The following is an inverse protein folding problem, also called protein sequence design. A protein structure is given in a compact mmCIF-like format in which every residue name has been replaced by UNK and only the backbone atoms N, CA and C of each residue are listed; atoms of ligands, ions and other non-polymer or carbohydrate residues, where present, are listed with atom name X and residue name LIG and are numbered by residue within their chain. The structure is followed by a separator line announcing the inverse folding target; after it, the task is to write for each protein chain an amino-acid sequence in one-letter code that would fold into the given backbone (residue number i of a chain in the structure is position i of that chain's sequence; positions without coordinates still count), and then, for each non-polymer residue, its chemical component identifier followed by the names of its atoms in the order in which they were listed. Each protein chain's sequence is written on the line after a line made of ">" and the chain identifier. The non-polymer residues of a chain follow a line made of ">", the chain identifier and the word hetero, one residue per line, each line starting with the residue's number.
data_IF_613767219518
#
_entry.id   IF_613767219518
#
_cell.length_a   1.000
_cell.length_b   1.000
_cell.length_c   1.000
_cell.angle_alpha   90.00
_cell.angle_beta   90.00
_cell.angle_gamma   90.00
#
_symmetry.space_group_name_H-M   'P 1'
#
loop_
_entity.id
_entity.type
_entity.pdbx_description
1 polymer ?
#
# COMPACT_ATOMS: atom_id res chain seq x y z
N UNK A 1 10.49 -13.30 -3.44
CA UNK A 1 9.86 -14.61 -3.15
C UNK A 1 8.82 -14.69 -2.66
N UNK A 2 7.41 -15.86 -3.21
CA UNK A 2 6.06 -15.86 -3.21
C UNK A 2 5.82 -16.24 -1.73
N UNK A 3 5.18 -15.61 -0.77
CA UNK A 3 4.74 -16.50 0.64
C UNK A 3 3.91 -17.90 0.38
N UNK A 4 3.97 -18.75 -0.36
CA UNK A 4 3.29 -20.02 -1.37
C UNK A 4 2.77 -20.53 -0.04
N UNK A 5 2.56 -20.09 1.59
CA UNK A 5 2.03 -21.41 2.65
C UNK A 5 0.74 -20.46 2.47
N UNK A 6 0.44 -19.31 2.22
CA UNK A 6 -1.01 -18.81 2.18
C UNK A 6 -2.01 -19.11 1.33
N UNK A 7 -1.68 -18.96 -0.30
CA UNK A 7 -2.73 -18.93 -1.11
C UNK A 7 -2.89 -20.79 -1.43
N UNK A 8 -2.21 -21.88 -0.91
CA UNK A 8 -2.84 -22.88 -1.29
C UNK A 8 -4.24 -23.51 -0.18
N UNK A 9 -4.60 -22.83 1.13
CA UNK A 9 -5.54 -23.79 1.61
C UNK A 9 -7.02 -22.48 0.77
N UNK A 10 -6.37 -21.59 0.84
CA UNK A 10 -7.33 -20.37 -0.27
C UNK A 10 -8.19 -21.00 -1.49
N UNK A 11 -7.16 -21.42 -2.55
CA UNK A 11 -7.52 -22.42 -3.33
C UNK A 11 -8.26 -24.06 -3.40
N UNK A 12 -7.90 -24.50 -2.51
CA UNK A 12 -8.73 -25.62 -2.00
C UNK A 12 -10.09 -24.99 -1.22
N UNK A 13 -10.21 -24.07 -0.78
CA UNK A 13 -11.53 -23.71 -0.08
C UNK A 13 -12.50 -23.22 -1.61
N UNK A 14 -11.92 -22.61 -2.43
CA UNK A 14 -12.60 -22.06 -3.87
C UNK A 14 -13.25 -23.32 -4.40
N UNK A 15 -12.29 -24.45 -4.67
CA UNK A 15 -12.58 -25.97 -5.02
C UNK A 15 -13.20 -26.31 -4.42
N UNK A 16 -13.32 -26.95 -3.25
CA UNK A 16 -14.54 -27.41 -2.33
C UNK A 16 -15.95 -26.75 -2.18
N UNK A 17 -15.39 -25.33 -2.44
CA UNK A 17 -17.11 -24.61 -2.91
C UNK A 17 -17.74 -24.69 -4.03
N UNK A 18 -17.27 -25.22 -4.73
CA UNK A 18 -17.79 -25.58 -6.37
C UNK A 18 -18.29 -26.97 -6.41
N UNK A 19 -17.57 -27.75 -5.80
CA UNK A 19 -17.96 -29.24 -5.34
C UNK A 19 -19.50 -28.93 -4.25
N UNK A 20 -19.29 -28.98 -3.02
CA UNK A 20 -20.66 -29.04 -2.34
C UNK A 20 -21.18 -28.24 -1.20
N UNK A 21 -22.08 -28.60 0.03
CA UNK A 21 -22.69 -27.67 0.66
C UNK A 21 -21.34 -27.41 1.45
N UNK A 22 -21.13 -25.68 1.77
CA UNK A 22 -20.45 -24.86 2.68
C UNK A 22 -20.10 -25.77 4.74
N UNK A 23 -21.03 -26.24 4.87
CA UNK A 23 -21.29 -27.25 6.29
C UNK A 23 -20.19 -28.13 6.31
N UNK A 24 -20.23 -29.01 5.35
CA UNK A 24 -18.91 -29.61 5.19
C UNK A 24 -17.28 -29.71 4.80
N UNK A 25 -16.87 -28.37 3.98
CA UNK A 25 -15.73 -27.96 3.39
C UNK A 25 -14.72 -27.76 4.95
N UNK A 26 -15.26 -27.42 6.60
CA UNK A 26 -14.32 -27.39 7.08
C UNK A 26 -13.90 -28.69 7.67
N UNK A 27 -14.45 -29.96 7.99
CA UNK A 27 -14.09 -31.13 7.76
C UNK A 27 -13.38 -31.99 7.08
N UNK A 28 -13.65 -31.59 5.72
CA UNK A 28 -12.90 -32.16 4.97
C UNK A 28 -11.21 -31.52 5.37
N UNK A 29 -11.12 -29.89 4.98
CA UNK A 29 -9.58 -29.03 5.74
C UNK A 29 -8.64 -29.69 6.46
N UNK A 30 -9.72 -30.60 8.05
CA UNK A 30 -9.07 -30.53 9.09
C UNK A 30 -8.58 -31.94 8.42
N UNK A 31 -9.26 -32.77 7.87
CA UNK A 31 -8.42 -33.90 7.27
C UNK A 31 -7.39 -33.91 6.86
N UNK A 32 -7.57 -33.10 5.99
CA UNK A 32 -5.59 -33.08 4.63
C UNK A 32 -5.30 -32.26 5.47
N UNK A 33 -5.38 -31.07 6.46
CA UNK A 33 -4.28 -30.05 6.98
C UNK A 33 -4.02 -30.67 8.53
N UNK A 34 -4.71 -31.33 9.07
CA UNK A 34 -4.91 -31.67 10.36
C UNK A 34 -4.48 -30.30 11.04
N UNK A 35 -3.45 -30.33 12.16
CA UNK A 35 -3.08 -28.99 12.78
C UNK A 35 -2.75 -27.65 12.34
N UNK A 36 -2.23 -27.65 11.10
CA UNK A 36 -1.94 -26.47 10.47
C UNK A 36 -2.98 -25.80 9.32
N UNK A 37 -4.26 -26.80 9.85
CA UNK A 37 -5.85 -26.16 9.23
C UNK A 37 -5.95 -24.59 9.19
N UNK A 38 -6.89 -23.96 8.85
CA UNK A 38 -7.47 -22.78 8.72
C UNK A 38 -8.09 -22.94 10.15
N UNK A 39 -8.35 -21.61 10.76
CA UNK A 39 -9.90 -21.63 11.82
C UNK A 39 -10.68 -21.70 10.77
N UNK A 40 -12.13 -22.28 11.76
CA UNK A 40 -12.97 -22.59 11.10
C UNK A 40 -13.78 -21.24 10.41
N UNK A 41 -13.49 -20.75 11.42
CA UNK A 41 -14.21 -18.78 10.90
C UNK A 41 -13.54 -18.20 9.99
N UNK A 42 -12.05 -18.71 9.44
CA UNK A 42 -11.38 -17.96 8.53
C UNK A 42 -12.04 -18.87 6.99
N UNK A 43 -11.86 -20.07 7.24
CA UNK A 43 -13.00 -20.79 6.12
C UNK A 43 -14.04 -20.32 6.03
N UNK A 44 -14.89 -20.03 6.86
CA UNK A 44 -16.48 -19.39 6.15
C UNK A 44 -16.05 -18.05 5.36
N UNK A 45 -15.19 -17.11 6.56
CA UNK A 45 -14.99 -15.90 5.05
C UNK A 45 -14.80 -15.84 4.54
N UNK A 46 -13.58 -17.20 3.94
CA UNK A 46 -13.17 -17.32 2.62
C UNK A 46 -14.90 -17.59 1.58
N UNK A 47 -14.90 -18.66 1.67
CA UNK A 47 -16.35 -19.29 1.37
C UNK A 47 -17.63 -17.81 1.22
N UNK A 48 -17.69 -17.01 1.76
CA UNK A 48 -18.58 -15.74 1.67
C UNK A 48 -17.70 -15.05 0.63
N UNK A 49 -16.70 -14.88 0.61
CA UNK A 49 -16.19 -14.33 -0.17
C UNK A 49 -16.02 -14.53 -1.81
N UNK A 50 -16.20 -15.80 -1.27
CA UNK A 50 -15.88 -16.37 -2.53
C UNK A 50 -17.19 -16.20 -3.30
N UNK A 51 -18.08 -16.50 -2.60
CA UNK A 51 -19.84 -16.46 -2.73
C UNK A 51 -20.44 -14.76 -3.36
N UNK A 52 -20.17 -13.96 -2.85
CA UNK A 52 -19.43 -12.82 -3.16
C UNK A 52 -18.81 -12.14 -4.47
N UNK A 53 -18.55 -13.42 -5.20
CA UNK A 53 -17.99 -13.25 -6.80
C UNK A 53 -16.22 -13.11 -6.65
N UNK A 54 -15.62 -12.91 -5.50
CA UNK A 54 -14.14 -12.72 -5.50
C UNK A 54 -13.50 -14.00 -6.36
N UNK A 55 -12.83 -13.81 -7.64
CA UNK A 55 -12.00 -14.84 -7.77
C UNK A 55 -10.50 -14.91 -7.64
N UNK A 56 -10.54 -14.18 -7.27
CA UNK A 56 -8.62 -13.67 -6.62
C UNK A 56 -8.46 -14.08 -5.16
N UNK A 57 -7.26 -15.53 -5.12
CA UNK A 57 -6.74 -16.19 -4.47
C UNK A 57 -6.19 -15.20 -3.50
N UNK A 58 -4.88 -14.16 -4.37
CA UNK A 58 -4.59 -13.44 -3.28
C UNK A 58 -5.08 -12.50 -2.40
N UNK A 59 -4.58 -12.19 -1.51
CA UNK A 59 -4.66 -10.70 -1.02
C UNK A 59 -4.78 -9.74 -1.90
N UNK A 60 -6.31 -8.82 -1.87
CA UNK A 60 -6.15 -7.61 -2.40
C UNK A 60 -5.12 -6.81 -1.67
N UNK A 61 -4.59 -5.96 -2.83
CA UNK A 61 -4.27 -4.45 -1.75
C UNK A 61 -4.39 -4.28 -0.68
N UNK A 62 -3.96 -4.41 0.69
CA UNK A 62 -5.00 -3.65 1.87
C UNK A 62 -4.76 -2.22 1.59
N UNK A 63 -5.96 -1.75 2.23
CA UNK A 63 -6.22 -0.30 1.84
C UNK A 63 -5.41 0.04 3.41
N UNK A 64 -4.05 0.69 2.57
CA UNK A 64 -3.08 1.39 3.44
C UNK A 64 -3.59 2.39 3.91
N UNK A 65 -3.09 3.21 4.83
CA UNK A 65 -3.26 4.69 5.83
C UNK A 65 -2.91 5.32 4.09
N UNK A 66 -2.98 5.09 3.55
CA UNK A 66 -3.00 6.20 2.19
C UNK A 66 -3.76 7.78 2.09
N UNK A 67 -5.09 7.29 2.52
CA UNK A 67 -6.14 8.37 1.99
C UNK A 67 -6.81 9.36 2.78
N UNK A 68 -6.30 10.10 3.86
CA UNK A 68 -6.83 11.10 4.35
C UNK A 68 -5.77 12.06 4.12
N UNK A 69 -4.54 12.43 3.59
CA UNK A 69 -3.51 13.68 3.87
C UNK A 69 -2.62 13.92 2.24
N UNK A 70 -3.38 12.92 1.12
CA UNK A 70 -3.01 13.13 0.16
C UNK A 70 -3.21 13.49 -0.77
N UNK A 71 -4.23 14.93 -0.49
CA UNK A 71 -5.11 14.94 -1.63
C UNK A 71 -4.54 15.17 -2.78
N UNK A 72 -5.20 15.58 -4.04
CA UNK A 72 -4.32 16.26 -4.90
C UNK A 72 -4.42 17.23 -4.79
N UNK A 73 -4.86 17.44 -4.67
CA UNK A 73 -4.88 19.61 -4.22
C UNK A 73 -3.84 19.83 -3.45
N UNK A 74 -3.33 19.01 -2.28
CA UNK A 74 -2.25 18.81 -1.17
C UNK A 74 -1.37 18.62 -2.25
N UNK A 75 -1.07 17.85 -2.79
CA UNK A 75 0.07 17.19 -4.06
C UNK A 75 0.62 18.31 -4.49
N UNK A 76 -0.49 19.16 -5.63
CA UNK A 76 -0.19 20.10 -6.20
C UNK A 76 0.11 21.06 -5.36
N UNK A 77 0.18 22.07 -4.30
CA UNK A 77 0.22 22.76 -3.30
C UNK A 77 1.95 22.48 -3.05
N UNK A 78 2.10 21.32 -2.64
CA UNK A 78 3.52 21.00 -2.15
C UNK A 78 4.25 20.90 -3.50
N UNK A 79 3.96 20.59 -4.85
CA UNK A 79 4.77 21.20 -6.15
C UNK A 79 5.04 22.52 -6.23
N UNK A 80 4.19 23.28 -6.45
CA UNK A 80 3.88 24.14 -6.46
C UNK A 80 5.14 25.37 -5.61
N UNK A 81 4.98 24.80 -4.03
CA UNK A 81 6.28 25.38 -3.00
C UNK A 81 7.70 25.04 -4.00
N UNK A 82 7.78 23.79 -4.03
CA UNK A 82 9.21 23.48 -4.36
C UNK A 82 9.51 24.11 -5.79
N UNK A 83 8.36 24.11 -6.97
CA UNK A 83 8.66 24.89 -8.10
C UNK A 83 9.34 26.67 -7.57
N UNK A 84 8.50 27.13 -7.26
CA UNK A 84 8.35 28.73 -6.53
C UNK A 84 10.25 28.74 -5.75
N UNK A 85 10.63 28.04 -5.12
CA UNK A 85 12.02 27.47 -4.40
C UNK A 85 11.96 26.38 -4.05
N UNK A 86 13.37 26.08 -5.40
CA UNK A 86 13.91 24.85 -5.39
C UNK A 86 14.91 24.41 -4.20
N UNK A 87 14.86 26.19 -3.47
CA UNK A 87 15.98 25.43 -1.78
C UNK A 87 15.37 25.11 -0.84
N UNK A 88 13.81 25.26 -0.75
CA UNK A 88 13.03 24.87 0.16
C UNK A 88 12.80 23.56 0.80
N UNK A 89 12.74 23.72 2.65
CA UNK A 89 13.13 22.78 3.16
C UNK A 89 11.54 21.41 3.64
N UNK A 90 11.62 20.70 3.33
CA UNK A 90 10.50 19.96 3.94
C UNK A 90 9.69 20.36 4.56
N UNK A 91 10.71 20.96 5.96
CA UNK A 91 9.79 21.58 6.92
C UNK A 91 9.04 22.50 7.20
N UNK A 92 9.59 23.75 6.16
CA UNK A 92 9.15 24.76 5.66
C UNK A 92 7.99 24.86 4.97
N UNK A 93 7.53 23.21 3.92
CA UNK A 93 6.25 23.36 3.31
C UNK A 93 5.63 22.68 4.29
N UNK A 94 5.97 21.69 5.47
CA UNK A 94 5.02 21.16 6.40
C UNK A 94 4.20 22.15 7.40
N UNK A 95 4.90 23.08 7.65
CA UNK A 95 4.54 25.01 8.04
C UNK A 95 2.98 25.22 7.78
N UNK A 96 3.95 25.53 6.44
CA UNK A 96 2.78 26.48 5.93
C UNK A 96 1.73 26.28 5.31
N UNK A 97 1.97 23.93 4.84
CA UNK A 97 0.66 23.82 4.12
C UNK A 97 -0.15 23.07 5.37
N UNK A 98 0.04 23.21 6.92
CA UNK A 98 -0.45 22.70 7.79
C UNK A 98 -0.20 21.08 7.85
N UNK A 99 0.72 20.21 7.17
CA UNK A 99 0.91 18.84 7.09
C UNK A 99 1.95 17.92 7.99
N UNK A 100 1.72 17.19 8.43
CA UNK A 100 2.89 16.25 9.05
C UNK A 100 3.92 16.22 7.85
N UNK A 101 5.37 16.40 8.54
CA UNK A 101 6.59 16.51 7.95
C UNK A 101 6.78 14.88 7.17
N UNK A 102 5.91 13.60 7.84
CA UNK A 102 6.14 12.55 7.09
C UNK A 102 5.35 12.54 6.15
N UNK A 103 4.05 12.67 5.98
CA UNK A 103 3.31 13.10 4.93
C UNK A 103 3.99 14.00 3.44
N UNK A 104 4.59 15.22 3.99
CA UNK A 104 5.40 16.04 2.80
C UNK A 104 6.65 15.11 2.44
N UNK A 105 7.23 14.40 3.24
CA UNK A 105 8.21 13.45 3.08
C UNK A 105 8.16 12.18 1.85
N UNK A 106 6.97 12.15 1.87
CA UNK A 106 5.48 10.61 1.46
C UNK A 106 5.45 11.62 -0.05
N UNK A 107 4.67 12.61 -0.04
CA UNK A 107 4.53 13.58 -1.36
C UNK A 107 5.50 13.95 -1.74
N UNK A 108 6.40 13.87 -1.59
CA UNK A 108 7.94 14.65 -2.36
C UNK A 108 8.67 13.40 -2.91
N UNK A 109 8.94 12.42 -2.17
CA UNK A 109 9.62 11.01 -2.97
C UNK A 109 8.90 10.15 -3.06
N UNK A 110 7.66 9.53 -3.17
CA UNK A 110 6.87 8.40 -3.39
C UNK A 110 5.91 9.19 -4.19
N UNK A 111 4.96 10.57 -4.50
CA UNK A 111 4.18 11.02 -5.56
C UNK A 111 4.78 11.93 -6.36
N UNK A 112 5.66 12.49 -6.08
CA UNK A 112 6.52 13.81 -7.12
C UNK A 112 8.10 13.04 -7.61
N UNK A 113 8.52 12.16 -7.11
CA UNK A 113 9.41 11.53 -7.32
C UNK A 113 11.10 12.06 -7.71
N UNK A 114 10.61 13.40 -6.63
CA UNK A 114 11.57 14.57 -6.45
C UNK A 114 12.91 13.81 -5.37
N UNK A 115 14.12 14.43 -5.68
CA UNK A 115 15.47 14.09 -5.03
C UNK A 115 16.22 14.79 -4.84
N UNK A 116 16.50 15.32 -3.33
CA UNK A 116 17.51 16.52 -3.01
C UNK A 116 18.76 15.85 -3.29
N UNK A 117 19.39 16.92 -4.27
CA UNK A 117 20.92 16.96 -4.79
C UNK A 117 21.13 18.62 -4.07
N UNK A 118 22.74 18.46 -3.78
CA UNK A 118 23.64 19.00 -3.20
C UNK A 118 23.70 20.13 -4.07
N UNK A 119 24.08 21.38 -3.60
CA UNK A 119 24.84 22.50 -4.68
C UNK A 119 26.05 22.20 -4.85
N UNK A 120 26.09 22.06 -6.10
CA UNK A 120 27.68 22.08 -6.61
C UNK A 120 28.55 23.67 -6.37
N UNK A 121 29.68 23.64 -5.98
CA UNK A 121 30.60 24.75 -6.13
C UNK A 121 31.14 25.37 -7.26
N UNK A 122 30.11 26.47 -6.95
CA UNK A 122 30.77 27.27 -8.37
C UNK A 122 31.87 28.19 -7.87
N UNK A 123 33.14 28.26 -8.50
CA UNK A 123 34.61 29.30 -8.61
C UNK A 123 33.81 30.66 -8.84
N UNK A 124 33.90 31.37 -7.81
CA UNK A 124 34.28 33.09 -7.55
C UNK A 124 33.17 33.79 -8.72
N UNK A 125 32.26 34.39 -8.07
CA UNK A 125 31.24 35.19 -9.21
C UNK A 125 32.04 36.30 -9.99
N UNK A 126 32.14 36.04 -11.04
CA UNK A 126 32.52 37.13 -11.86
C UNK A 126 31.39 38.49 -11.75
N UNK A 127 31.89 39.67 -10.99
CA UNK A 127 30.72 40.43 -11.02
C UNK A 127 31.32 41.31 -12.31
N UNK A 128 30.38 42.33 -13.46
CA UNK A 128 30.73 42.67 -14.45
C UNK A 128 31.27 43.75 -14.12
N UNK A 129 32.71 44.13 -14.58
CA UNK A 129 33.26 45.52 -14.59
C UNK A 129 32.50 47.05 -15.20
#
# INVERSE_FOLDING_TARGET
>A
MMDSSRTAPRAVIQFLRAEEHSSQIYSRMKAVYGEQCLARRTIFRWCQRYEAGRLNIKDLPRPGQEHVVTNSATISAVDEQICQNRRIIAREIAVELSISKGAVHHIIHKKLGYGKVCAQWVPKHLSDC
#
